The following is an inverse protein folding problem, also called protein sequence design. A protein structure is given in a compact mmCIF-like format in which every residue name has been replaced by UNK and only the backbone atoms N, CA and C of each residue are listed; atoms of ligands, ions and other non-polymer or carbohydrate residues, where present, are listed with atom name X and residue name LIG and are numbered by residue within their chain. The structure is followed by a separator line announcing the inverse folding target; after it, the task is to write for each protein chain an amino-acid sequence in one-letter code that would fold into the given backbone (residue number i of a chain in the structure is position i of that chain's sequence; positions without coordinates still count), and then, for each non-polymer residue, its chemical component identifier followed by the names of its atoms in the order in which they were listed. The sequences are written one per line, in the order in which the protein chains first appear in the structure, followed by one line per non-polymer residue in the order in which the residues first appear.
data_IF_110227368267
#
_entry.id   IF_110227368267
#
_cell.length_a   1.000
_cell.length_b   1.000
_cell.length_c   1.000
_cell.angle_alpha   90.00
_cell.angle_beta   90.00
_cell.angle_gamma   90.00
#
_symmetry.space_group_name_H-M   'P 1'
#
loop_
_entity.id
_entity.type
_entity.pdbx_description
1 polymer ?
#
# COMPACT_ATOMS: atom_id res chain seq x y z
N UNK A 1 -4.05 -1.66 -2.82
CA UNK A 1 -2.90 -1.28 -4.07
C UNK A 1 -2.68 0.50 -3.47
N UNK A 2 -1.00 0.99 -3.74
CA UNK A 2 -1.09 2.38 -3.67
C UNK A 2 -1.08 3.38 -4.78
N UNK A 3 -0.70 4.86 -4.72
CA UNK A 3 -0.06 5.48 -5.73
C UNK A 3 0.58 5.78 -6.42
N UNK A 4 1.93 5.37 -5.49
CA UNK A 4 2.81 5.22 -5.92
C UNK A 4 3.97 4.04 -5.54
N UNK A 5 5.22 3.81 -6.07
CA UNK A 5 6.14 2.59 -5.94
C UNK A 5 6.19 2.94 -4.50
N UNK A 6 6.27 1.31 -3.60
CA UNK A 6 7.21 1.60 -2.24
C UNK A 6 8.23 1.40 -2.43
N UNK A 7 8.94 2.36 -1.72
CA UNK A 7 10.57 2.52 -1.74
C UNK A 7 10.63 1.30 -0.48
N UNK A 8 10.01 0.56 -0.06
CA UNK A 8 10.64 -0.80 0.37
C UNK A 8 11.67 -0.51 1.72
N UNK A 9 11.46 0.96 2.36
CA UNK A 9 12.27 1.26 3.35
C UNK A 9 13.31 1.82 3.29
N UNK A 10 14.00 2.16 2.24
CA UNK A 10 15.21 2.63 1.47
C UNK A 10 15.28 3.75 0.65
N UNK A 11 14.24 4.65 1.03
CA UNK A 11 13.85 6.01 0.27
C UNK A 11 14.65 7.06 1.03
N UNK A 12 14.76 6.47 2.33
CA UNK A 12 15.27 7.69 3.09
C UNK A 12 14.55 9.37 4.02
N UNK A 13 13.18 8.81 3.52
CA UNK A 13 12.10 9.84 3.78
C UNK A 13 11.39 9.25 4.90
N UNK A 14 11.12 10.61 5.94
CA UNK A 14 10.19 9.74 7.22
C UNK A 14 9.35 9.25 6.78
N UNK A 15 8.67 8.94 5.89
CA UNK A 15 7.81 8.20 5.52
C UNK A 15 7.73 6.45 5.06
N UNK A 16 9.33 6.00 4.71
CA UNK A 16 9.51 5.43 4.37
C UNK A 16 9.84 3.97 4.91
N UNK A 17 9.81 4.12 6.50
CA UNK A 17 9.98 2.52 6.90
C UNK A 17 8.36 2.82 7.82
N UNK A 18 7.53 3.62 7.62
CA UNK A 18 6.28 3.46 7.87
C UNK A 18 5.09 3.01 6.71
N UNK A 19 5.28 3.78 5.69
CA UNK A 19 4.37 3.28 4.57
C UNK A 19 4.78 2.89 3.29
N UNK A 20 6.12 2.77 3.03
CA UNK A 20 7.22 2.85 2.00
C UNK A 20 6.77 4.46 1.04
N UNK A 21 6.51 5.45 1.78
CA UNK A 21 6.53 6.74 1.11
C UNK A 21 5.32 6.48 -0.18
N UNK A 22 4.47 5.17 -0.34
CA UNK A 22 3.77 5.00 -1.20
C UNK A 22 2.56 5.89 -1.43
N UNK A 23 2.20 6.70 -0.96
CA UNK A 23 1.23 7.76 -0.80
C UNK A 23 0.09 7.09 -0.33
N UNK A 24 -1.12 7.19 -0.74
CA UNK A 24 -2.91 7.05 -1.09
C UNK A 24 -2.94 5.92 -1.63
N UNK A 25 -4.08 5.35 -1.10
CA UNK A 25 -4.93 3.58 -1.33
C UNK A 25 -5.87 4.01 -2.23
N UNK A 26 -5.33 3.35 -3.83
CA UNK A 26 -6.28 3.61 -5.06
C UNK A 26 -7.68 2.67 -4.26
N UNK A 27 -7.15 1.39 -3.94
CA UNK A 27 -7.63 0.29 -4.11
C UNK A 27 -7.68 -0.02 -2.61
N UNK A 28 -8.89 -0.76 -2.01
CA UNK A 28 -8.38 -1.85 -0.72
C UNK A 28 -9.87 -3.38 -1.15
N UNK A 29 -9.77 -4.30 -0.83
CA UNK A 29 -10.86 -5.53 -1.59
C UNK A 29 -11.04 -6.07 0.12
N UNK A 30 -12.09 -6.66 -0.03
CA UNK A 30 -12.27 -7.31 1.25
C UNK A 30 -12.40 -8.81 1.14
N UNK A 31 -11.28 -9.58 1.84
CA UNK A 31 -10.96 -10.92 1.21
C UNK A 31 -12.37 -12.12 1.76
N UNK A 32 -13.55 -11.29 2.76
CA UNK A 32 -14.26 -12.26 3.05
C UNK A 32 -15.73 -12.08 1.73
N UNK A 33 -15.47 -11.02 0.94
CA UNK A 33 -16.79 -11.19 -0.27
C UNK A 33 -16.29 -12.16 -1.47
N UNK A 34 -15.03 -12.82 -1.08
CA UNK A 34 -14.54 -13.42 -2.13
C UNK A 34 -15.18 -15.10 -2.80
N UNK A 35 -16.65 -15.55 -2.00
CA UNK A 35 -16.41 -17.10 -1.53
C UNK A 35 -17.97 -16.68 -1.74
N UNK A 36 -18.72 -16.48 -2.98
CA UNK A 36 -20.07 -16.63 -3.33
C UNK A 36 -20.07 -17.10 -4.70
N UNK A 37 -19.60 -18.24 -5.05
CA UNK A 37 -19.96 -18.73 -6.23
C UNK A 37 -21.07 -20.26 -5.58
#
# INVERSE_FOLDING_TARGET
VHELEDDLGKGGHELSLSTGNAGGRLACENPLLGSKF
#
